data_IF_681326711178
#
_entry.id   IF_681326711178
#
_cell.length_a   1.000
_cell.length_b   1.000
_cell.length_c   1.000
_cell.angle_alpha   90.00
_cell.angle_beta   90.00
_cell.angle_gamma   90.00
#
_symmetry.space_group_name_H-M   'P 1'
#
loop_
_entity.id
_entity.type
_entity.pdbx_description
1 polymer ?
#
# COMPACT_ATOMS: atom_id res chain seq x y z
N UNK A 1 -28.62 -25.45 -31.85
CA UNK A 1 -27.45 -25.80 -32.17
C UNK A 1 -26.89 -23.96 -31.80
N UNK A 2 -26.17 -23.67 -31.24
CA UNK A 2 -25.67 -22.17 -31.81
C UNK A 2 -24.74 -22.08 -32.85
N UNK A 3 -24.71 -20.89 -33.57
CA UNK A 3 -23.87 -20.69 -34.66
C UNK A 3 -22.31 -20.42 -34.26
N UNK A 4 -20.96 -21.07 -34.83
CA UNK A 4 -20.15 -20.60 -34.44
C UNK A 4 -19.42 -19.17 -34.43
N UNK A 5 -20.35 -18.15 -35.19
CA UNK A 5 -20.29 -17.08 -34.58
C UNK A 5 -21.15 -16.58 -33.40
N UNK A 6 -22.06 -17.08 -32.98
CA UNK A 6 -22.11 -16.47 -31.67
C UNK A 6 -21.74 -17.26 -30.36
N UNK A 7 -21.19 -18.27 -30.73
CA UNK A 7 -20.20 -19.23 -29.77
C UNK A 7 -18.85 -17.76 -29.71
N UNK A 8 -18.27 -17.63 -30.61
CA UNK A 8 -17.25 -16.42 -30.65
C UNK A 8 -17.54 -15.47 -30.32
N UNK A 9 -18.76 -14.98 -30.22
CA UNK A 9 -19.44 -13.51 -29.63
C UNK A 9 -19.77 -13.84 -27.78
N UNK A 10 -20.25 -14.90 -27.40
CA UNK A 10 -20.78 -14.93 -26.26
C UNK A 10 -18.96 -15.55 -25.75
N UNK A 11 -18.23 -16.41 -26.09
CA UNK A 11 -16.79 -15.98 -25.27
C UNK A 11 -16.18 -14.65 -25.13
N UNK A 12 -16.26 -13.36 -26.15
CA UNK A 12 -16.01 -12.46 -26.22
C UNK A 12 -17.06 -11.63 -25.20
N UNK A 13 -18.02 -11.31 -24.89
CA UNK A 13 -18.60 -11.30 -24.30
C UNK A 13 -18.24 -11.26 -22.40
N UNK A 14 -18.27 -13.10 -22.37
CA UNK A 14 -17.96 -13.59 -21.10
C UNK A 14 -16.65 -13.07 -20.49
N UNK A 15 -15.73 -12.60 -21.81
CA UNK A 15 -14.31 -12.40 -21.46
C UNK A 15 -14.12 -10.62 -21.08
N UNK A 16 -15.48 -10.28 -21.75
CA UNK A 16 -15.59 -8.46 -21.31
C UNK A 16 -16.02 -8.51 -20.12
N UNK A 17 -16.76 -8.63 -19.58
CA UNK A 17 -17.77 -9.25 -18.43
C UNK A 17 -16.57 -9.54 -17.16
N UNK A 18 -15.93 -10.40 -17.76
CA UNK A 18 -15.13 -10.47 -16.76
C UNK A 18 -13.60 -9.50 -16.27
N UNK A 19 -13.57 -9.05 -17.34
CA UNK A 19 -12.29 -8.29 -17.08
C UNK A 19 -12.86 -6.67 -16.28
N UNK A 20 -14.50 -6.56 -16.73
CA UNK A 20 -14.95 -5.23 -15.99
C UNK A 20 -15.23 -5.60 -14.07
N UNK A 21 -15.48 -6.95 -14.33
CA UNK A 21 -16.01 -7.31 -13.00
C UNK A 21 -14.60 -7.50 -11.88
N UNK A 22 -13.41 -7.74 -12.89
CA UNK A 22 -12.05 -7.64 -12.29
C UNK A 22 -11.45 -6.12 -12.00
N UNK A 23 -11.83 -5.00 -12.88
CA UNK A 23 -11.59 -3.83 -12.58
C UNK A 23 -12.33 -3.26 -11.31
N UNK A 24 -13.88 -3.25 -11.63
CA UNK A 24 -14.86 -2.74 -10.51
C UNK A 24 -13.93 -3.26 -9.13
N UNK A 25 -13.39 -4.14 -9.05
CA UNK A 25 -12.99 -5.10 -7.51
C UNK A 25 -11.42 -4.66 -7.31
N UNK A 26 -10.45 -4.67 -8.24
CA UNK A 26 -8.92 -4.10 -7.86
C UNK A 26 -8.69 -2.65 -7.81
N UNK A 27 -9.51 -2.04 -8.58
CA UNK A 27 -9.04 -0.91 -8.86
C UNK A 27 -9.59 0.23 -7.08
N UNK A 28 -10.62 0.28 -6.59
CA UNK A 28 -11.18 0.58 -5.36
C UNK A 28 -9.90 0.23 -4.32
N UNK A 29 -9.35 -1.34 -4.39
CA UNK A 29 -8.38 -2.08 -3.67
C UNK A 29 -6.77 -1.04 -3.90
N UNK A 30 -6.29 -0.64 -5.10
CA UNK A 30 -5.17 -0.21 -5.20
C UNK A 30 -5.21 1.21 -5.19
N UNK A 31 -6.92 1.77 -5.14
CA UNK A 31 -7.06 3.29 -4.66
C UNK A 31 -6.58 3.27 -3.05
N UNK A 32 -6.89 2.07 -2.39
CA UNK A 32 -7.17 2.55 -0.97
C UNK A 32 -5.33 2.11 -0.39
N UNK A 33 -4.62 1.29 -1.28
CA UNK A 33 -3.11 1.13 -1.25
C UNK A 33 -2.54 2.33 -1.38
N UNK A 34 -2.40 3.04 -2.82
CA UNK A 34 -2.05 4.42 -2.85
C UNK A 34 -2.12 5.57 -1.86
N UNK A 35 -3.66 5.47 -1.41
CA UNK A 35 -3.79 6.38 -0.06
C UNK A 35 -3.20 6.49 0.95
N UNK A 36 -3.09 4.99 1.50
CA UNK A 36 -2.09 4.71 2.62
C UNK A 36 -0.85 4.66 2.31
N UNK A 37 -0.01 4.92 1.33
CA UNK A 37 1.19 5.38 0.98
C UNK A 37 1.37 6.79 1.47
N UNK A 38 0.09 7.65 0.20
CA UNK A 38 0.53 9.22 0.82
C UNK A 38 0.22 9.53 2.19
N UNK A 39 -0.97 8.64 2.74
CA UNK A 39 -1.27 8.84 4.37
C UNK A 39 0.56 8.92 5.00
N UNK A 40 0.87 7.87 5.15
CA UNK A 40 2.02 7.24 5.74
C UNK A 40 3.21 8.30 5.82
N UNK A 41 3.36 8.87 4.12
CA UNK A 41 3.90 10.22 4.09
C UNK A 41 4.11 10.96 4.41
N UNK A 42 2.75 11.80 4.38
CA UNK A 42 2.24 12.69 5.11
C UNK A 42 2.38 12.66 6.60
N UNK A 43 2.24 11.58 7.44
CA UNK A 43 2.52 11.27 8.81
C UNK A 43 3.60 11.10 9.36
N UNK A 44 4.79 10.97 8.45
CA UNK A 44 5.96 10.84 8.73
C UNK A 44 6.57 12.01 8.70
N UNK A 45 6.12 13.03 7.55
CA UNK A 45 6.89 14.46 7.12
C UNK A 45 6.34 15.59 8.62
N UNK A 46 5.04 15.00 9.13
CA UNK A 46 3.90 15.93 10.49
C UNK A 46 4.81 15.59 11.46
N UNK A 47 4.91 14.33 11.77
CA UNK A 47 5.67 13.92 12.82
C UNK A 47 7.44 14.61 12.69
N UNK A 48 8.00 14.88 11.51
CA UNK A 48 9.18 15.30 11.76
C UNK A 48 9.31 16.87 11.27
N UNK A 49 8.16 17.87 12.11
CA UNK A 49 7.53 19.09 12.06
C UNK A 49 7.19 19.57 10.61
N UNK A 50 7.13 18.98 9.18
CA UNK A 50 7.03 19.16 8.06
C UNK A 50 5.56 19.53 7.94
N UNK A 51 4.10 19.69 8.41
CA UNK A 51 2.67 19.78 8.24
C UNK A 51 2.44 19.75 6.73
N UNK A 52 1.53 19.44 6.43
CA UNK A 52 0.70 18.87 5.31
C UNK A 52 0.75 20.27 4.39
N UNK A 53 0.37 21.00 4.88
CA UNK A 53 0.15 22.48 4.55
C UNK A 53 1.33 23.00 3.74
N UNK A 54 2.66 22.96 4.73
CA UNK A 54 3.57 24.03 4.23
C UNK A 54 4.55 22.67 3.32
N UNK A 55 3.98 21.50 2.91
CA UNK A 55 4.75 20.54 1.97
C UNK A 55 4.20 21.42 0.74
N UNK A 56 3.57 22.08 0.23
CA UNK A 56 2.85 22.58 -0.96
C UNK A 56 3.93 23.83 -1.62
N UNK A 57 4.43 23.72 -2.38
CA UNK A 57 5.62 24.49 -3.50
C UNK A 57 6.84 24.51 -2.56
N UNK A 58 7.44 23.25 -1.62
CA UNK A 58 8.40 24.02 -0.76
C UNK A 58 9.45 23.54 -1.83
N UNK A 59 9.47 22.54 -3.07
CA UNK A 59 10.71 21.63 -3.87
C UNK A 59 11.34 22.04 -3.98
N UNK A 60 11.26 23.24 -4.67
CA UNK A 60 12.23 24.07 -4.91
C UNK A 60 13.32 24.29 -4.06
N UNK A 61 13.22 24.52 -2.89
CA UNK A 61 13.83 24.98 -1.63
C UNK A 61 14.35 23.68 -1.18
N UNK A 62 13.36 22.57 -1.10
CA UNK A 62 13.69 21.76 -1.06
C UNK A 62 14.82 20.62 -1.32
N UNK A 63 15.08 20.92 -2.91
CA UNK A 63 16.27 20.07 -3.18
C UNK A 63 17.20 21.18 -3.64
N UNK A 64 17.05 22.52 -3.41
CA UNK A 64 18.45 22.97 -3.57
C UNK A 64 19.41 22.93 -2.15
N UNK A 65 20.40 22.16 -2.94
CA UNK A 65 21.92 22.38 -2.09
C UNK A 65 22.54 23.46 -1.38
N UNK A 66 21.88 25.05 -1.44
CA UNK A 66 22.38 25.86 -1.31
C UNK A 66 21.30 26.74 -0.41
N UNK A 67 20.14 26.13 0.22
CA UNK A 67 19.51 26.44 0.95
C UNK A 67 19.84 25.01 2.41
N UNK A 68 20.21 25.66 3.45
CA UNK A 68 21.08 24.64 4.58
C UNK A 68 19.99 25.30 6.22
N UNK A 69 19.56 26.56 5.77
CA UNK A 69 18.27 26.54 6.72
C UNK A 69 16.86 26.72 6.56
N UNK A 70 16.39 25.81 6.10
CA UNK A 70 14.72 25.58 5.58
C UNK A 70 13.98 25.25 7.11
N UNK A 71 13.22 26.32 7.48
CA UNK A 71 12.18 26.49 8.55
C UNK A 71 11.21 25.62 8.29
N UNK A 72 11.25 24.59 9.21
CA UNK A 72 10.33 23.59 9.28
C UNK A 72 8.95 24.30 10.14
N UNK A 73 7.81 24.04 10.07
CA UNK A 73 6.16 24.33 10.53
C UNK A 73 6.16 24.87 12.32
N UNK A 74 7.38 23.98 12.62
CA UNK A 74 7.84 24.55 14.27
C UNK A 74 8.94 25.26 14.26
N UNK A 75 9.96 25.96 13.43
CA UNK A 75 10.63 27.00 13.50
C UNK A 75 11.75 26.09 13.48
N UNK A 76 11.86 25.43 13.30
CA UNK A 76 13.54 24.42 12.90
C UNK A 76 13.90 24.62 12.36
N UNK A 77 15.38 25.08 11.84
CA UNK A 77 16.30 25.40 10.99
C UNK A 77 17.07 23.50 10.39
N UNK A 78 16.96 23.53 9.45
CA UNK A 78 17.17 21.99 8.76
C UNK A 78 17.98 22.58 7.65
N UNK A 79 19.12 21.49 7.50
CA UNK A 79 20.04 21.30 6.60
C UNK A 79 19.94 20.86 5.23
N UNK A 80 20.69 20.64 4.08
CA UNK A 80 19.80 19.78 3.00
C UNK A 80 20.21 18.35 3.22
N UNK A 81 21.07 18.04 4.07
CA UNK A 81 21.33 16.88 4.18
C UNK A 81 20.09 15.97 5.56
N UNK A 82 20.02 16.93 6.14
CA UNK A 82 18.53 16.14 7.12
C UNK A 82 17.79 15.85 6.28
N UNK A 83 17.25 16.72 5.66
CA UNK A 83 15.85 17.13 5.03
C UNK A 83 16.00 15.73 3.74
N UNK A 84 17.46 15.99 3.18
CA UNK A 84 16.97 14.35 2.55
C UNK A 84 16.96 12.89 2.93
N UNK A 85 17.77 13.19 4.38
CA UNK A 85 17.70 11.78 5.24
C UNK A 85 16.31 11.80 5.69
N UNK A 86 15.35 12.48 5.86
CA UNK A 86 13.98 12.80 6.22
C UNK A 86 13.10 11.72 4.89
N UNK A 87 13.14 12.88 3.65
CA UNK A 87 12.70 12.30 2.36
C UNK A 87 13.00 11.01 2.02
N UNK A 88 14.22 9.98 1.99
CA UNK A 88 14.42 8.97 1.98
C UNK A 88 14.12 7.67 3.29
N UNK A 89 13.49 8.39 4.71
CA UNK A 89 12.58 7.82 5.80
C UNK A 89 11.17 7.41 5.38
N UNK A 90 11.06 8.94 4.66
CA UNK A 90 9.26 8.72 4.72
C UNK A 90 9.60 7.83 3.03
N UNK A 91 9.83 7.60 2.31
CA UNK A 91 10.35 6.86 1.19
C UNK A 91 10.16 4.98 1.83
N UNK A 92 10.90 5.28 2.83
CA UNK A 92 11.16 3.64 3.33
C UNK A 92 9.37 3.68 3.84
N UNK A 93 9.12 4.05 4.94
CA UNK A 93 7.97 4.22 5.94
C UNK A 93 7.07 4.12 4.48
N UNK A 94 6.85 5.05 3.61
CA UNK A 94 5.77 4.57 2.57
C UNK A 94 5.54 2.96 1.72
N UNK A 95 7.36 2.43 1.63
CA UNK A 95 7.66 1.20 1.14
C UNK A 95 7.15 -0.05 2.31
N UNK A 96 7.31 0.04 3.39
CA UNK A 96 6.85 -0.76 4.68
C UNK A 96 5.24 -0.49 4.23
N UNK A 97 4.72 0.91 4.62
CA UNK A 97 3.15 0.44 4.31
C UNK A 97 2.45 -0.32 3.50
N UNK A 98 3.11 -0.24 2.00
CA UNK A 98 2.66 -0.58 0.90
C UNK A 98 2.76 -2.31 1.24
N UNK A 99 3.70 -3.02 1.89
CA UNK A 99 4.10 -4.10 2.05
C UNK A 99 3.00 -4.92 3.04
N UNK A 100 2.78 -3.38 4.30
CA UNK A 100 1.55 -4.63 4.96
C UNK A 100 0.45 -4.67 4.41
N UNK A 101 -0.03 -3.17 3.72
CA UNK A 101 -1.11 -3.69 3.10
C UNK A 101 -1.39 -4.85 2.32
N UNK A 102 -0.51 -5.01 1.07
CA UNK A 102 -0.52 -6.36 0.21
C UNK A 102 -0.19 -7.68 1.14
N UNK A 103 0.17 -7.75 2.75
CA UNK A 103 -0.03 -8.35 3.05
C UNK A 103 -1.63 -9.10 3.18
N UNK A 104 -2.47 -7.86 3.23
CA UNK A 104 -3.59 -8.31 3.47
C UNK A 104 -4.49 -8.28 2.42
N UNK A 105 -4.28 -7.80 0.89
CA UNK A 105 -4.43 -8.39 -0.51
C UNK A 105 -3.99 -9.70 -0.71
N UNK A 106 -3.15 -9.94 -0.21
CA UNK A 106 -2.73 -11.61 -0.56
C UNK A 106 -3.26 -12.38 0.51
N UNK A 107 -3.96 -12.17 1.91
CA UNK A 107 -5.02 -12.83 2.62
C UNK A 107 -6.34 -12.75 1.88
N UNK A 108 -7.26 -12.02 1.08
CA UNK A 108 -8.21 -11.72 0.88
C UNK A 108 -7.78 -12.27 -0.71
N UNK A 109 -7.08 -12.44 -1.67
CA UNK A 109 -7.06 -13.25 -3.12
C UNK A 109 -6.91 -14.16 -2.38
N UNK A 110 -6.52 -15.32 -1.66
CA UNK A 110 -6.57 -16.24 -1.77
C UNK A 110 -8.12 -16.92 -1.47
N UNK A 111 -8.99 -16.37 -1.40
CA UNK A 111 -10.16 -16.83 -0.83
C UNK A 111 -11.01 -15.95 -2.17
N UNK A 112 -11.70 -16.67 -2.83
CA UNK A 112 -12.93 -16.02 -4.07
C UNK A 112 -14.50 -15.94 -3.78
N UNK A 113 -14.81 -16.61 -2.85
CA UNK A 113 -16.58 -16.52 -2.22
C UNK A 113 -16.45 -16.93 -0.92
N UNK A 114 -16.00 -17.61 -0.30
CA UNK A 114 -15.69 -17.94 1.09
C UNK A 114 -15.05 -17.66 2.04
N UNK A 115 -15.91 -16.88 3.39
CA UNK A 115 -14.94 -16.06 4.29
C UNK A 115 -14.23 -16.93 5.02
N UNK A 116 -13.04 -15.82 5.08
CA UNK A 116 -11.79 -16.01 5.32
C UNK A 116 -11.88 -17.25 6.85
N UNK A 117 -12.66 -16.82 8.05
CA UNK A 117 -13.40 -17.03 9.23
C UNK A 117 -13.58 -18.77 8.65
N UNK A 118 -14.13 -19.00 8.03
CA UNK A 118 -14.51 -20.76 6.96
C UNK A 118 -13.55 -21.24 7.18
N UNK A 119 -12.78 -20.58 6.06
CA UNK A 119 -11.86 -21.92 5.47
C UNK A 119 -10.57 -21.85 6.37
N UNK A 120 -10.35 -21.07 6.86
CA UNK A 120 -8.94 -21.03 8.00
C UNK A 120 -7.66 -20.67 7.05
N UNK A 121 -6.29 -21.02 7.46
CA UNK A 121 -5.37 -20.81 7.04
C UNK A 121 -4.35 -22.14 6.52
N UNK A 122 -4.46 -22.80 6.13
CA UNK A 122 -4.00 -24.26 6.31
C UNK A 122 -2.42 -24.15 4.57
N UNK A 123 -3.06 -22.83 4.02
CA UNK A 123 -1.79 -23.16 3.30
C UNK A 123 -0.54 -22.91 3.27
N UNK A 124 0.72 -23.42 3.41
CA UNK A 124 1.94 -23.38 4.05
C UNK A 124 2.54 -22.48 3.23
N UNK A 125 2.78 -22.72 1.96
CA UNK A 125 3.63 -21.49 1.20
C UNK A 125 2.87 -20.10 1.40
N UNK A 126 1.30 -20.16 1.57
CA UNK A 126 1.09 -19.37 1.58
C UNK A 126 1.55 -18.62 3.03
N UNK A 127 1.40 -19.05 4.00
CA UNK A 127 1.72 -18.72 5.18
C UNK A 127 3.22 -18.48 5.40
N UNK A 128 4.13 -18.88 4.93
CA UNK A 128 5.49 -18.75 4.36
C UNK A 128 5.87 -17.48 3.63
N UNK A 129 5.33 -17.23 2.58
CA UNK A 129 4.73 -15.51 1.72
C UNK A 129 4.95 -14.58 2.50
N UNK A 130 4.06 -14.75 3.83
CA UNK A 130 3.44 -13.50 4.66
C UNK A 130 4.35 -13.47 4.92
N UNK A 131 5.18 -14.30 5.61
CA UNK A 131 6.63 -14.05 6.74
C UNK A 131 7.58 -13.94 6.11
N UNK A 132 8.09 -14.18 4.84
CA UNK A 132 8.82 -13.48 4.08
C UNK A 132 8.46 -12.34 3.34
N UNK A 133 8.09 -11.81 3.13
CA UNK A 133 7.55 -10.43 2.87
C UNK A 133 8.08 -9.74 4.07
N UNK A 134 7.43 -10.16 5.01
CA UNK A 134 7.52 -9.19 6.19
C UNK A 134 9.20 -9.00 6.76
N UNK A 135 10.01 -10.17 6.37
CA UNK A 135 11.30 -10.07 6.63
C UNK A 135 12.02 -9.36 5.62
N UNK A 136 11.57 -9.95 4.49
CA UNK A 136 12.22 -9.07 3.94
C UNK A 136 12.10 -7.30 3.99
N UNK A 137 11.09 -7.04 4.23
CA UNK A 137 10.54 -5.59 4.30
C UNK A 137 11.51 -5.14 5.40
N UNK A 138 11.81 -5.69 6.67
CA UNK A 138 12.78 -5.80 8.16
C UNK A 138 14.01 -5.94 7.44
N UNK A 139 14.15 -6.48 6.79
CA UNK A 139 15.52 -7.21 6.47
C UNK A 139 16.34 -5.47 5.38
N UNK A 140 15.36 -4.97 4.32
CA UNK A 140 15.75 -3.62 3.74
C UNK A 140 15.68 -2.30 4.55
N UNK A 141 14.78 -2.28 5.39
CA UNK A 141 14.66 -1.37 6.15
C UNK A 141 15.91 -1.29 7.13
N UNK A 142 16.56 -2.15 7.97
CA UNK A 142 17.28 -2.52 9.27
C UNK A 142 18.46 -2.50 8.72
N UNK A 143 18.47 -3.33 7.48
CA UNK A 143 20.56 -3.52 7.46
C UNK A 143 21.45 -2.59 7.31
N UNK A 144 22.52 -3.04 7.47
CA UNK A 144 23.27 -1.83 7.40
C UNK A 144 23.96 -1.77 6.11
N UNK A 145 23.68 -0.80 5.06
CA UNK A 145 24.49 -0.18 3.72
C UNK A 145 23.79 0.14 2.96
N UNK A 146 22.27 -0.40 3.44
CA UNK A 146 21.10 -0.89 2.33
C UNK A 146 20.74 1.05 1.91
N UNK A 147 21.09 2.20 3.07
CA UNK A 147 21.51 3.36 3.34
C UNK A 147 22.01 4.22 2.05
N UNK A 148 23.30 3.29 1.53
CA UNK A 148 24.22 3.83 0.50
C UNK A 148 24.07 2.87 -0.61
N UNK A 149 23.07 2.08 -1.07
CA UNK A 149 22.15 1.40 -2.13
C UNK A 149 21.04 1.41 -2.74
N UNK A 150 20.21 1.71 -1.69
CA UNK A 150 18.64 1.84 -1.77
C UNK A 150 18.15 3.04 -1.51
N UNK A 151 18.91 4.07 -0.63
CA UNK A 151 18.60 5.25 0.10
C UNK A 151 17.37 4.59 1.67
N UNK A 152 17.50 3.22 1.57
CA UNK A 152 16.54 3.40 3.32
C UNK A 152 16.61 3.56 3.84
N UNK A 153 16.26 4.01 4.84
CA UNK A 153 17.04 4.05 6.33
C UNK A 153 15.92 3.81 7.53
N UNK A 154 16.51 3.78 8.52
CA UNK A 154 15.53 2.61 9.22
C UNK A 154 14.61 3.79 10.47
N UNK A 155 13.60 3.10 10.03
CA UNK A 155 12.12 3.47 10.66
C UNK A 155 11.80 2.77 11.89
N UNK A 156 11.51 3.96 12.77
CA UNK A 156 10.89 3.60 14.05
C UNK A 156 9.23 2.48 13.95
N UNK A 157 9.10 1.71 14.79
CA UNK A 157 8.24 0.79 14.90
C UNK A 157 6.44 1.69 14.84
N UNK A 158 6.66 2.45 15.50
CA UNK A 158 4.95 3.33 15.24
C UNK A 158 4.69 3.56 13.74
N UNK A 159 5.62 3.40 12.96
CA UNK A 159 5.49 3.81 11.30
C UNK A 159 5.20 2.81 11.05
N UNK A 160 5.09 1.39 11.44
CA UNK A 160 4.58 0.12 10.48
C UNK A 160 3.28 0.33 11.41
N UNK A 161 2.59 0.29 12.89
CA UNK A 161 1.40 0.68 13.19
C UNK A 161 0.71 1.40 11.46
N UNK A 162 1.07 2.57 11.05
CA UNK A 162 0.12 3.68 10.63
C UNK A 162 -0.43 2.92 9.39
N UNK A 163 -0.12 1.65 8.91
CA UNK A 163 -0.79 1.07 7.78
C UNK A 163 -1.96 -0.01 8.31
N UNK A 164 -1.94 -0.20 9.37
CA UNK A 164 -2.71 -1.37 9.89
C UNK A 164 -4.29 -0.95 9.84
N UNK A 165 -4.77 0.21 10.26
CA UNK A 165 -6.09 0.54 10.07
C UNK A 165 -6.73 0.77 7.96
N UNK A 166 -5.66 1.04 7.48
CA UNK A 166 -5.72 0.62 6.07
C UNK A 166 -6.00 -0.62 5.62
N UNK A 167 -5.17 -1.45 6.24
CA UNK A 167 -5.16 -3.10 6.47
C UNK A 167 -6.52 -3.55 6.60
N UNK A 168 -6.76 -2.90 7.66
CA UNK A 168 -7.98 -3.64 8.13
C UNK A 168 -9.12 -2.91 7.30
N UNK A 169 -8.87 -1.75 6.86
CA UNK A 169 -10.40 -1.07 5.94
C UNK A 169 -10.25 -1.93 4.41
N UNK A 170 -9.43 -2.77 4.18
CA UNK A 170 -9.37 -3.10 2.89
C UNK A 170 -9.90 -4.64 3.01
N UNK A 171 -9.52 -5.44 4.18
CA UNK A 171 -10.53 -6.42 4.65
C UNK A 171 -12.06 -6.30 4.65
N UNK A 172 -12.24 -5.32 5.60
CA UNK A 172 -13.81 -4.98 5.75
C UNK A 172 -14.35 -4.69 4.34
N UNK A 173 -13.72 -3.87 3.40
CA UNK A 173 -14.15 -4.08 2.18
C UNK A 173 -14.40 -5.11 1.36
N UNK A 174 -13.69 -6.15 1.10
CA UNK A 174 -13.61 -7.40 0.81
C UNK A 174 -14.78 -8.23 0.93
N UNK A 175 -14.51 -8.21 2.38
CA UNK A 175 -15.55 -9.21 3.21
C UNK A 175 -17.12 -8.70 2.97
N UNK A 176 -17.42 -7.33 2.62
CA UNK A 176 -18.67 -6.02 2.66
C UNK A 176 -18.91 -6.92 0.68
N UNK A 177 -17.49 -6.93 -0.02
CA UNK A 177 -17.93 -6.69 -1.48
C UNK A 177 -18.61 -8.68 -1.54
N UNK A 178 -17.74 -9.53 -0.73
CA UNK A 178 -18.55 -10.73 -0.76
C UNK A 178 -19.65 -11.27 -0.58
N UNK A 179 -19.79 -10.69 1.02
CA UNK A 179 -21.25 -10.49 1.51
C UNK A 179 -22.61 -10.24 0.91
N UNK A 180 -22.53 -8.73 -0.30
CA UNK A 180 -23.36 -8.65 -1.40
C UNK A 180 -23.42 -9.83 -2.28
N UNK A 181 -22.59 -9.93 -2.50
CA UNK A 181 -22.26 -11.20 -3.86
C UNK A 181 -23.14 -12.92 -3.95
N UNK A 182 -22.94 -12.58 -1.99
CA UNK A 182 -23.31 -14.30 -1.59
C UNK A 182 -25.49 -13.59 -1.24
N UNK A 183 -25.41 -12.37 -1.06
CA UNK A 183 -27.25 -11.94 -0.78
C UNK A 183 -28.00 -11.77 -1.97
N UNK A 184 -27.10 -11.62 -3.27
CA UNK A 184 -27.69 -11.72 -4.63
C UNK A 184 -27.03 -12.49 -5.24
N UNK A 185 -27.48 -13.91 -5.32
CA UNK A 185 -27.00 -14.87 -6.28
C UNK A 185 -27.94 -14.42 -7.68
N UNK A 186 -27.15 -13.59 -8.69
CA UNK A 186 -28.19 -13.17 -9.96
C UNK A 186 -29.29 -13.73 -10.63
N UNK A 187 -30.30 -14.02 -10.85
CA UNK A 187 -31.16 -14.47 -11.33
C UNK A 187 -30.78 -14.09 -13.33
#
# INVERSE_FOLDING_TARGET
MANPVERVLFQFADRLLKYQLLSLALVPIGMIQVLTGIVTYFLVMAENGFLPSDLFGIRERWDSNFVNNLEDSYGQEWTYQDRKILEYTCSTAFFVSIVIVQLANLVICKTRRDSIFQQGMKNWVLNFAICFEIALAAFLSYTPGMDSGLRMYPINWIWWISAIPFALLIFIYDELRRSILRCSPGD
#
